data_IF_636796336378
#
_entry.id   IF_636796336378
#
_cell.length_a   1.000
_cell.length_b   1.000
_cell.length_c   1.000
_cell.angle_alpha   90.00
_cell.angle_beta   90.00
_cell.angle_gamma   90.00
#
_symmetry.space_group_name_H-M   'P 1'
#
loop_
_entity.id
_entity.type
_entity.pdbx_description
1 polymer ?
#
# COMPACT_ATOMS: atom_id res chain seq x y z
N UNK A 1 19.57 14.68 -23.39
CA UNK A 1 17.78 15.08 -23.54
C UNK A 1 17.42 13.62 -23.00
N UNK A 2 16.29 13.28 -22.04
CA UNK A 2 16.08 11.84 -21.76
C UNK A 2 14.96 12.22 -22.84
N UNK A 3 15.08 10.63 -23.48
CA UNK A 3 14.28 10.41 -24.30
C UNK A 3 12.47 10.18 -23.81
N UNK A 4 11.86 10.68 -24.36
CA UNK A 4 10.60 10.95 -23.90
C UNK A 4 9.98 9.30 -23.76
N UNK A 5 9.90 8.66 -22.24
CA UNK A 5 9.37 7.56 -21.81
C UNK A 5 7.69 7.15 -22.29
N UNK A 6 7.72 5.98 -23.04
CA UNK A 6 6.49 5.60 -23.55
C UNK A 6 5.96 4.49 -23.08
N UNK A 7 4.55 4.86 -22.75
CA UNK A 7 3.49 4.01 -21.52
C UNK A 7 2.30 2.77 -22.51
N UNK A 8 2.67 2.01 -22.36
CA UNK A 8 1.00 0.95 -22.47
C UNK A 8 -0.21 1.47 -22.15
N UNK A 9 -0.75 1.28 -23.18
CA UNK A 9 -2.39 2.37 -22.66
C UNK A 9 -2.31 3.77 -23.39
N UNK A 10 -1.34 4.18 -23.38
CA UNK A 10 -0.83 6.16 -23.28
C UNK A 10 -0.59 6.38 -24.62
N UNK A 11 0.51 6.01 -25.13
CA UNK A 11 1.37 6.04 -26.40
C UNK A 11 1.61 4.51 -26.93
N UNK A 12 1.67 3.51 -26.32
CA UNK A 12 1.73 2.27 -27.06
C UNK A 12 0.67 1.19 -26.69
N UNK A 13 0.47 0.41 -27.35
CA UNK A 13 -0.68 -0.76 -27.35
C UNK A 13 -0.87 -0.92 -25.86
N UNK A 14 -2.29 -1.03 -25.85
CA UNK A 14 -2.42 -1.34 -24.05
C UNK A 14 -1.77 -2.78 -23.59
N UNK A 15 -1.08 -3.84 -24.45
CA UNK A 15 -0.75 -4.90 -24.18
C UNK A 15 1.10 -4.80 -25.11
N UNK A 16 1.48 -3.88 -24.83
CA UNK A 16 2.60 -3.48 -25.22
C UNK A 16 3.83 -3.88 -24.43
N UNK A 17 4.65 -4.89 -24.40
CA UNK A 17 5.67 -5.28 -23.42
C UNK A 17 7.19 -5.01 -24.01
N UNK A 18 8.10 -4.45 -23.21
CA UNK A 18 9.47 -4.64 -24.26
C UNK A 18 10.14 -5.71 -24.25
N UNK A 19 10.19 -6.81 -24.88
CA UNK A 19 10.65 -8.01 -25.44
C UNK A 19 10.72 -8.75 -24.61
N UNK A 20 9.71 -10.13 -25.04
CA UNK A 20 10.79 -11.24 -25.65
C UNK A 20 9.54 -12.14 -26.21
N UNK A 21 9.82 -13.23 -27.09
CA UNK A 21 9.17 -13.54 -28.20
C UNK A 21 7.90 -14.18 -28.46
N UNK A 22 7.12 -14.22 -26.82
CA UNK A 22 6.17 -15.43 -26.19
C UNK A 22 5.69 -14.00 -25.74
N UNK A 23 4.13 -14.26 -26.33
CA UNK A 23 3.35 -13.51 -26.19
C UNK A 23 2.69 -13.84 -24.68
N UNK A 24 3.07 -12.83 -23.70
CA UNK A 24 3.07 -13.25 -22.20
C UNK A 24 1.47 -11.82 -21.69
N UNK A 25 0.54 -11.86 -21.59
CA UNK A 25 -0.11 -10.96 -20.82
C UNK A 25 0.66 -10.47 -19.93
N UNK A 26 -0.10 -9.01 -20.00
CA UNK A 26 0.69 -8.39 -18.86
C UNK A 26 -0.20 -8.17 -17.64
N UNK A 27 1.24 -9.18 -16.65
CA UNK A 27 0.49 -9.28 -14.93
C UNK A 27 0.99 -8.14 -14.42
N UNK A 28 0.06 -7.73 -13.60
CA UNK A 28 0.93 -6.35 -12.43
C UNK A 28 1.82 -7.02 -11.91
N UNK A 29 2.42 -8.34 -11.89
CA UNK A 29 3.31 -9.19 -11.41
C UNK A 29 4.77 -9.47 -12.73
N UNK A 30 5.54 -8.82 -12.31
CA UNK A 30 6.82 -8.76 -13.54
C UNK A 30 7.30 -10.46 -13.52
N UNK A 31 7.68 -10.86 -14.22
CA UNK A 31 8.04 -12.29 -15.01
C UNK A 31 8.65 -12.79 -14.29
N UNK A 32 9.61 -11.94 -13.52
CA UNK A 32 10.42 -12.34 -12.50
C UNK A 32 10.17 -12.46 -11.03
N UNK A 33 8.52 -12.22 -10.53
CA UNK A 33 8.25 -12.74 -9.46
C UNK A 33 7.89 -14.15 -9.98
N UNK A 34 7.87 -14.86 -10.73
CA UNK A 34 7.64 -16.70 -10.46
C UNK A 34 8.39 -16.98 -9.96
N UNK A 35 7.80 -17.72 -8.68
CA UNK A 35 8.31 -18.55 -7.50
C UNK A 35 8.74 -17.46 -6.48
N UNK A 36 8.54 -16.14 -6.42
CA UNK A 36 8.71 -15.37 -5.20
C UNK A 36 8.14 -16.51 -3.81
N UNK A 37 8.90 -16.99 -2.96
CA UNK A 37 8.64 -17.46 -1.17
C UNK A 37 8.53 -15.88 -0.76
N UNK A 38 7.85 -16.67 0.72
CA UNK A 38 7.53 -15.35 1.69
C UNK A 38 8.28 -16.30 2.50
N UNK A 39 9.12 -16.01 3.73
CA UNK A 39 8.46 -16.49 5.10
C UNK A 39 6.88 -15.70 5.57
N UNK A 40 6.24 -16.97 6.68
CA UNK A 40 5.25 -15.95 7.20
C UNK A 40 5.82 -15.10 7.86
N UNK A 41 4.74 -14.07 8.04
CA UNK A 41 5.00 -12.81 8.46
C UNK A 41 4.06 -13.31 10.07
N UNK A 42 4.82 -12.92 11.37
CA UNK A 42 3.92 -12.66 12.54
C UNK A 42 2.85 -11.64 12.67
N UNK A 43 1.89 -12.34 13.33
CA UNK A 43 0.91 -11.19 12.92
C UNK A 43 1.56 -9.90 13.92
N UNK A 44 2.09 -10.01 15.09
CA UNK A 44 2.49 -8.87 15.29
C UNK A 44 3.38 -7.29 14.18
N UNK A 45 3.88 -8.47 13.42
CA UNK A 45 4.58 -7.78 12.35
C UNK A 45 4.05 -7.24 11.34
N UNK A 46 2.92 -7.93 11.20
CA UNK A 46 1.61 -7.28 10.16
C UNK A 46 1.14 -6.26 10.64
N UNK A 47 0.68 -6.10 12.09
CA UNK A 47 0.24 -5.55 13.24
C UNK A 47 0.90 -4.01 13.09
N UNK A 48 2.51 -4.05 12.88
CA UNK A 48 3.09 -3.12 13.16
C UNK A 48 3.09 -2.36 11.70
N UNK A 49 3.34 -3.00 10.43
CA UNK A 49 2.94 -2.49 9.43
C UNK A 49 2.09 -2.09 8.89
N UNK A 50 1.22 -2.77 9.34
CA UNK A 50 -0.18 -1.74 9.18
C UNK A 50 -0.67 -0.30 9.80
N UNK A 51 -0.38 0.12 11.63
CA UNK A 51 -0.24 1.07 12.25
C UNK A 51 0.96 2.13 11.48
N UNK A 52 2.46 1.72 11.25
CA UNK A 52 3.02 2.42 10.00
C UNK A 52 2.18 3.05 8.89
N UNK A 53 1.78 2.08 8.13
CA UNK A 53 0.61 2.29 7.34
C UNK A 53 -0.39 3.93 7.02
N UNK A 54 -1.08 3.35 8.38
CA UNK A 54 -1.79 4.48 8.64
C UNK A 54 -1.41 5.75 9.32
N UNK A 55 -0.04 5.80 10.17
CA UNK A 55 0.61 6.92 10.67
C UNK A 55 1.21 7.40 9.73
N UNK A 56 1.68 7.02 8.24
CA UNK A 56 2.51 7.21 7.74
C UNK A 56 1.50 8.05 6.38
N UNK A 57 -0.44 7.66 6.67
CA UNK A 57 -0.94 9.25 5.87
C UNK A 57 -1.70 9.82 5.86
N UNK A 58 -0.76 10.36 7.55
CA UNK A 58 -1.84 11.43 7.97
C UNK A 58 -0.26 12.69 7.28
N UNK A 59 -1.32 13.76 6.88
CA UNK A 59 -0.69 14.94 6.52
C UNK A 59 0.73 15.13 7.67
N UNK A 60 1.72 15.90 6.90
CA UNK A 60 2.88 15.85 7.15
C UNK A 60 3.58 14.83 8.41
N UNK A 61 3.19 13.62 8.44
CA UNK A 61 3.87 12.75 8.91
C UNK A 61 5.51 12.44 9.45
N UNK A 62 5.82 12.54 8.10
CA UNK A 62 7.35 12.72 8.16
C UNK A 62 8.00 13.67 8.96
N UNK A 63 7.32 15.06 9.09
CA UNK A 63 7.98 15.92 9.94
C UNK A 63 7.44 15.94 11.96
N UNK A 64 5.99 15.31 11.55
CA UNK A 64 5.31 14.58 12.94
C UNK A 64 5.98 13.76 13.89
N UNK A 65 6.38 13.12 13.52
CA UNK A 65 7.36 11.84 13.62
C UNK A 65 8.57 11.97 14.30
N UNK A 66 9.31 13.34 14.33
CA UNK A 66 10.19 13.95 15.22
C UNK A 66 9.79 14.98 16.52
N UNK A 67 8.12 15.27 16.68
CA UNK A 67 8.04 15.68 17.48
C UNK A 67 7.07 14.73 18.88
N UNK A 68 7.78 15.18 20.13
CA UNK A 68 8.12 13.76 20.56
C UNK A 68 5.98 13.59 21.54
N UNK A 69 5.57 15.35 21.20
CA UNK A 69 4.19 15.23 22.01
C UNK A 69 3.03 14.97 21.06
N UNK A 70 3.48 14.80 19.91
CA UNK A 70 2.92 13.78 18.89
C UNK A 70 3.09 11.91 18.76
N UNK A 71 4.12 11.79 19.33
CA UNK A 71 4.30 10.43 19.42
C UNK A 71 3.84 9.93 20.62
N UNK A 72 3.93 10.77 21.15
CA UNK A 72 3.05 10.33 23.13
C UNK A 72 1.69 10.09 22.52
N UNK A 73 1.08 11.10 22.18
CA UNK A 73 0.05 11.12 21.50
C UNK A 73 -0.32 9.58 20.67
N UNK A 74 0.29 9.09 19.69
CA UNK A 74 0.12 8.30 18.21
C UNK A 74 0.73 7.22 19.59
N UNK A 75 1.92 7.00 20.54
CA UNK A 75 1.41 5.94 21.37
C UNK A 75 0.45 5.42 21.97
N UNK A 76 -0.64 6.65 22.70
CA UNK A 76 -1.46 6.44 23.24
C UNK A 76 -2.84 5.67 22.51
N UNK A 77 -2.69 6.48 21.63
CA UNK A 77 -3.69 5.33 20.49
C UNK A 77 -3.83 4.17 20.12
N UNK A 78 -1.95 3.51 19.90
CA UNK A 78 -1.76 2.69 19.28
C UNK A 78 -2.10 1.40 20.47
N UNK A 79 -1.70 1.83 21.48
CA UNK A 79 -1.81 0.83 22.44
C UNK A 79 -3.24 0.66 23.06
N UNK A 80 -4.06 1.73 23.14
CA UNK A 80 -6.06 1.41 23.25
C UNK A 80 -6.81 1.41 22.22
N UNK A 81 -6.03 1.01 20.58
CA UNK A 81 -6.77 0.82 19.84
C UNK A 81 -7.13 -1.14 19.72
N UNK A 82 -8.37 -1.32 19.39
CA UNK A 82 -8.97 -2.24 19.08
C UNK A 82 -8.14 -3.49 18.21
N UNK A 83 -8.27 -4.44 18.72
CA UNK A 83 -7.31 -5.45 18.04
C UNK A 83 -7.69 -6.91 17.15
N UNK A 84 -9.36 -6.59 17.44
CA UNK A 84 -10.11 -7.89 17.22
C UNK A 84 -9.99 -8.06 15.57
N UNK A 85 -10.57 -6.75 14.95
CA UNK A 85 -11.08 -6.82 14.22
C UNK A 85 -9.75 -6.99 12.77
N UNK A 86 -8.62 -6.41 13.53
CA UNK A 86 -7.35 -6.47 12.50
C UNK A 86 -7.38 -7.84 12.33
N UNK A 87 -6.94 -8.47 13.18
CA UNK A 87 -6.60 -9.73 13.53
C UNK A 87 -7.83 -10.96 12.87
N UNK A 88 -8.87 -10.63 12.80
CA UNK A 88 -9.64 -11.68 12.00
C UNK A 88 -9.20 -11.44 10.77
N UNK A 89 -8.87 -10.29 9.77
CA UNK A 89 -8.04 -9.95 9.30
C UNK A 89 -7.10 -10.26 8.45
N UNK A 90 -5.98 -10.35 9.31
CA UNK A 90 -4.78 -10.60 9.06
C UNK A 90 -4.48 -12.49 9.22
N UNK A 91 -5.62 -13.37 9.94
CA UNK A 91 -5.96 -14.82 10.37
C UNK A 91 -6.57 -15.37 9.26
N UNK A 92 -6.94 -15.58 7.91
CA UNK A 92 -8.32 -15.73 7.31
C UNK A 92 -7.93 -17.06 7.72
N UNK A 93 -8.93 -17.98 7.77
CA UNK A 93 -8.92 -19.49 8.30
C UNK A 93 -9.11 -19.47 9.53
N UNK A 94 -9.68 -21.04 9.43
CA UNK A 94 -10.42 -21.48 10.75
C UNK A 94 -10.21 -21.29 11.99
N UNK A 95 -10.70 -20.69 12.97
CA UNK A 95 -10.68 -21.11 14.41
C UNK A 95 -9.49 -20.58 15.25
N UNK A 96 -8.49 -19.91 14.64
CA UNK A 96 -7.57 -19.66 15.15
C UNK A 96 -7.85 -18.81 16.41
N UNK A 97 -7.81 -18.96 17.75
CA UNK A 97 -8.26 -18.33 19.10
C UNK A 97 -6.72 -17.36 18.94
N UNK A 98 -7.67 -15.97 19.42
CA UNK A 98 -6.59 -14.81 19.42
C UNK A 98 -5.70 -14.99 20.67
N UNK A 99 -4.45 -14.59 20.41
CA UNK A 99 -3.82 -14.40 21.78
C UNK A 99 -3.91 -13.00 22.66
N UNK A 100 -4.73 -13.75 23.86
CA UNK A 100 -4.77 -13.20 25.40
C UNK A 100 -4.03 -12.96 25.88
N UNK A 101 -2.66 -13.95 26.03
CA UNK A 101 -2.18 -13.29 26.97
C UNK A 101 -1.24 -11.85 26.77
N UNK A 102 -1.17 -11.30 25.82
CA UNK A 102 -0.78 -9.66 25.69
C UNK A 102 -1.61 -9.38 24.68
N UNK A 103 -0.98 -8.25 24.19
CA UNK A 103 -1.74 -7.28 23.16
C UNK A 103 -0.83 -7.67 22.39
N UNK A 104 -1.14 -7.20 21.15
CA UNK A 104 -0.40 -7.38 20.06
C UNK A 104 0.77 -6.43 19.69
N UNK A 105 0.20 -5.35 19.99
CA UNK A 105 0.40 -4.31 19.67
C UNK A 105 0.84 -3.76 21.03
N UNK A 106 2.41 -4.34 21.58
CA UNK A 106 3.30 -3.49 22.70
C UNK A 106 3.64 -2.75 22.70
N UNK A 107 4.67 -1.78 23.97
CA UNK A 107 5.52 -0.51 24.02
C UNK A 107 6.31 -0.59 23.22
N UNK A 108 7.06 -2.14 23.22
CA UNK A 108 8.53 -2.00 22.21
C UNK A 108 8.11 -2.36 20.89
N UNK A 109 6.78 -2.68 20.29
CA UNK A 109 6.89 -2.82 19.11
C UNK A 109 6.18 -1.40 18.37
N UNK A 110 5.53 -0.62 18.98
CA UNK A 110 5.44 0.76 19.16
C UNK A 110 6.31 1.53 18.66
N UNK A 111 7.51 1.25 19.60
CA UNK A 111 8.80 2.07 19.66
C UNK A 111 9.53 1.60 18.21
N UNK A 112 10.04 0.25 18.03
CA UNK A 112 10.53 -0.11 16.74
C UNK A 112 9.53 0.65 15.53
N UNK A 113 8.41 1.19 15.64
CA UNK A 113 7.86 1.58 14.37
C UNK A 113 7.89 3.30 14.52
N UNK A 114 7.93 3.65 15.19
CA UNK A 114 8.64 5.07 15.34
C UNK A 114 9.75 4.93 14.74
N UNK A 115 10.83 4.21 15.46
CA UNK A 115 12.52 4.24 14.91
C UNK A 115 12.42 4.03 13.29
N UNK A 116 11.57 2.69 12.93
CA UNK A 116 11.56 2.37 11.18
C UNK A 116 11.22 4.05 10.39
N UNK A 117 9.54 4.46 11.37
CA UNK A 117 8.99 6.02 10.71
C UNK A 117 9.56 6.85 10.31
N UNK A 118 10.43 7.18 11.33
CA UNK A 118 11.89 8.08 11.56
C UNK A 118 12.75 8.17 10.14
N UNK A 119 13.31 6.66 9.91
CA UNK A 119 14.38 6.38 9.04
C UNK A 119 13.52 6.57 7.45
N UNK A 120 11.98 6.07 7.69
CA UNK A 120 11.18 6.31 6.16
C UNK A 120 11.16 7.71 5.94
N UNK A 121 11.16 8.61 6.92
CA UNK A 121 10.42 10.25 6.81
C UNK A 121 12.05 10.71 5.96
N UNK A 122 12.94 10.44 6.28
CA UNK A 122 14.62 10.65 6.34
C UNK A 122 14.62 10.40 3.91
N UNK A 123 13.83 9.02 4.27
CA UNK A 123 13.96 8.39 2.98
C UNK A 123 13.17 8.97 1.65
N UNK A 124 11.90 9.63 2.61
CA UNK A 124 10.74 10.41 1.90
C UNK A 124 10.98 11.88 1.80
N UNK A 125 11.69 12.40 2.48
CA UNK A 125 12.32 13.87 1.98
C UNK A 125 13.43 13.55 0.97
N UNK A 126 13.64 12.73 0.77
CA UNK A 126 15.25 13.13 -0.82
C UNK A 126 14.29 12.50 -1.67
N UNK A 127 13.17 11.53 -1.44
CA UNK A 127 12.68 10.71 -2.95
C UNK A 127 11.20 11.16 -3.02
N UNK A 128 10.52 11.32 -2.43
CA UNK A 128 8.43 11.76 -2.43
C UNK A 128 8.08 10.28 -2.36
N UNK A 129 8.73 9.64 -2.09
CA UNK A 129 8.09 7.64 -1.78
C UNK A 129 8.72 7.49 -0.63
N UNK A 130 7.64 6.53 -0.15
CA UNK A 130 7.30 6.04 1.13
C UNK A 130 7.36 4.19 0.58
N UNK A 131 8.41 3.26 1.44
CA UNK A 131 8.42 2.38 1.70
C UNK A 131 6.95 1.80 2.62
N UNK A 132 6.27 1.13 2.52
CA UNK A 132 4.78 0.87 3.16
C UNK A 132 5.04 -0.81 3.10
N UNK A 133 4.37 -1.60 4.38
CA UNK A 133 4.19 -3.12 4.25
C UNK A 133 5.34 -3.69 3.24
N UNK A 134 6.35 -3.08 4.36
CA UNK A 134 7.85 -3.81 4.13
C UNK A 134 8.05 -4.67 4.75
N UNK A 135 8.39 -5.97 4.23
CA UNK A 135 8.47 -6.89 4.55
C UNK A 135 9.97 -8.19 4.18
N UNK A 136 10.57 -8.84 4.27
CA UNK A 136 11.36 -9.52 3.64
C UNK A 136 10.98 -10.33 2.15
N UNK A 137 11.68 -9.79 1.03
CA UNK A 137 11.84 -9.64 -0.13
C UNK A 137 10.58 -9.09 -0.91
N UNK A 138 9.62 -8.67 0.07
CA UNK A 138 8.44 -7.77 -0.79
C UNK A 138 7.66 -6.13 -0.26
N UNK A 139 7.89 -5.37 -0.81
CA UNK A 139 7.78 -4.12 -0.26
C UNK A 139 6.91 -3.26 -1.05
N UNK A 140 5.76 -2.73 -0.68
CA UNK A 140 5.09 -1.47 -1.43
C UNK A 140 5.56 -0.20 -1.61
N UNK A 141 5.76 0.07 -2.32
CA UNK A 141 5.44 1.90 -2.17
C UNK A 141 4.95 2.38 -2.67
N UNK A 142 4.66 3.87 -1.71
CA UNK A 142 2.90 5.04 -1.87
C UNK A 142 4.09 6.17 -2.24
N UNK A 143 3.36 7.05 -3.05
CA UNK A 143 3.84 8.53 -3.32
C UNK A 143 2.64 9.46 -3.40
N UNK A 144 2.59 10.44 -2.66
CA UNK A 144 1.71 11.61 -3.63
C UNK A 144 2.13 12.47 -4.44
N UNK A 145 3.07 12.30 -4.61
CA UNK A 145 4.17 13.07 -5.60
C UNK A 145 4.30 12.99 -7.11
N UNK A 146 4.34 11.67 -7.21
CA UNK A 146 4.68 11.14 -8.51
C UNK A 146 3.51 11.15 -8.97
N UNK A 147 2.37 11.12 -9.42
CA UNK A 147 1.43 11.47 -9.56
C UNK A 147 0.96 12.98 -9.56
N UNK A 148 0.90 13.85 -10.98
CA UNK A 148 0.73 15.11 -10.57
C UNK A 148 -0.68 15.08 -10.62
N UNK A 149 -1.25 16.20 -9.53
CA UNK A 149 -2.46 17.19 -10.09
C UNK A 149 -3.51 17.16 -11.27
N UNK A 150 -2.43 17.55 -12.39
CA UNK A 150 -3.18 17.24 -14.12
C UNK A 150 -3.42 16.56 -13.94
N UNK A 151 -2.22 15.15 -14.26
CA UNK A 151 -2.49 13.96 -14.54
C UNK A 151 -3.68 13.02 -13.87
N UNK A 152 -3.76 13.32 -12.52
CA UNK A 152 -4.91 12.82 -11.48
C UNK A 152 -6.21 12.91 -12.05
N UNK A 153 -6.18 14.48 -12.26
CA UNK A 153 -7.58 14.75 -12.69
C UNK A 153 -7.74 14.23 -14.29
N UNK A 154 -6.62 14.19 -15.13
CA UNK A 154 -7.11 13.57 -17.00
C UNK A 154 -7.60 12.54 -16.50
N UNK A 155 -6.77 11.68 -15.75
CA UNK A 155 -7.45 9.92 -15.92
C UNK A 155 -8.84 9.91 -14.52
N UNK A 156 -9.07 11.27 -14.08
CA UNK A 156 -10.67 10.61 -13.77
C UNK A 156 -11.17 11.42 -14.70
N UNK A 157 -11.47 12.17 -15.30
CA UNK A 157 -12.06 12.53 -16.53
C UNK A 157 -12.07 11.72 -17.57
N UNK A 158 -11.40 11.44 -17.79
CA UNK A 158 -11.18 10.09 -19.11
C UNK A 158 -12.04 8.89 -18.56
N UNK A 159 -12.07 8.56 -17.15
CA UNK A 159 -12.46 7.43 -16.76
C UNK A 159 -14.02 7.93 -16.18
N UNK A 160 -14.40 9.26 -16.06
CA UNK A 160 -15.63 9.45 -15.89
C UNK A 160 -16.55 9.29 -17.71
N UNK A 161 -16.05 9.97 -18.62
CA UNK A 161 -16.18 9.32 -20.17
C UNK A 161 -16.24 8.31 -20.24
N UNK A 162 -15.52 7.59 -19.72
CA UNK A 162 -15.57 5.81 -20.31
C UNK A 162 -16.96 5.26 -19.65
N UNK A 163 -17.44 5.67 -18.51
CA UNK A 163 -18.12 5.36 -17.52
C UNK A 163 -19.28 5.74 -18.13
N UNK A 164 -19.96 7.25 -19.32
CA UNK A 164 -20.67 7.56 -19.57
C UNK A 164 -21.01 7.13 -20.87
N UNK A 165 -19.93 6.94 -21.44
CA UNK A 165 -19.87 6.07 -22.71
C UNK A 165 -20.38 4.50 -22.51
N UNK A 166 -20.46 3.89 -21.82
CA UNK A 166 -20.68 2.67 -21.27
C UNK A 166 -22.19 2.58 -20.28
N UNK A 167 -22.81 3.65 -20.43
CA UNK A 167 -23.91 4.21 -19.53
C UNK A 167 -25.28 2.96 -19.95
N UNK A 168 -25.10 2.59 -21.37
CA UNK A 168 -26.62 2.12 -21.80
C UNK A 168 -25.92 0.30 -22.18
N UNK A 169 -24.54 0.05 -21.88
CA UNK A 169 -24.23 -1.58 -21.76
C UNK A 169 -23.10 -1.42 -21.18
N UNK A 170 -23.58 -1.86 -19.47
CA UNK A 170 -22.74 -1.55 -18.50
C UNK A 170 -22.06 -3.35 -18.45
N UNK A 171 -21.23 -3.81 -19.19
CA UNK A 171 -20.86 -5.29 -19.43
C UNK A 171 -19.85 -5.43 -18.10
N UNK A 172 -20.84 -5.76 -16.98
CA UNK A 172 -20.27 -5.93 -15.47
C UNK A 172 -21.02 -7.05 -15.20
N UNK A 173 -20.33 -8.27 -14.56
CA UNK A 173 -21.04 -9.09 -13.65
C UNK A 173 -19.64 -9.80 -13.32
N UNK A 174 -19.97 -10.79 -12.66
CA UNK A 174 -20.15 -11.18 -10.98
C UNK A 174 -19.51 -10.99 -9.78
N UNK A 175 -19.74 -9.73 -9.10
CA UNK A 175 -20.04 -9.81 -7.53
C UNK A 175 -20.21 -8.47 -6.90
N UNK A 176 -20.68 -7.44 -7.51
CA UNK A 176 -21.95 -6.40 -6.92
C UNK A 176 -22.94 -6.70 -7.14
N UNK A 177 -23.44 -7.41 -5.90
CA UNK A 177 -24.82 -7.83 -5.69
C UNK A 177 -25.21 -6.56 -6.40
N UNK A 178 -26.03 -5.82 -6.86
CA UNK A 178 -27.14 -4.63 -6.75
C UNK A 178 -27.98 -4.10 -6.05
N UNK A 179 -27.18 -3.88 -5.00
CA UNK A 179 -27.41 -3.59 -3.78
C UNK A 179 -26.61 -2.03 -3.45
#
# INVERSE_FOLDING_TARGET
MSGKYLYPGVNLDLRHYPRRDTALYPLGAHANCRGADSKLLPVREVFMMVLMDHLSDKVDWHKKVFDEEIVVKWRKEALEQPEDKLFSQVVEGDNVPMPRAARIMSEDAFYYCIMELRQKAAHFQRTGLIPTLDSEGNTIVKSDTVVTPELQNELRAAFDQLRADQASDVDWHPRSDEK
#
